data_IF_020731779160
#
_entry.id   IF_020731779160
#
_cell.length_a   1.000
_cell.length_b   1.000
_cell.length_c   1.000
_cell.angle_alpha   90.00
_cell.angle_beta   90.00
_cell.angle_gamma   90.00
#
_symmetry.space_group_name_H-M   'P 1'
#
loop_
_entity.id
_entity.type
_entity.pdbx_description
1 polymer ?
#
# COMPACT_ATOMS: atom_id res chain seq x y z
N UNK A 1 -36.50 -7.22 11.90
CA UNK A 1 -36.07 -5.87 11.18
C UNK A 1 -35.33 -4.92 11.28
N UNK A 2 -34.94 -4.68 12.83
CA UNK A 2 -33.82 -3.77 12.72
C UNK A 2 -31.93 -4.22 12.49
N UNK A 3 -31.46 -5.74 12.67
CA UNK A 3 -30.62 -6.66 12.56
C UNK A 3 -30.52 -6.24 10.83
N UNK A 4 -31.80 -6.26 9.96
CA UNK A 4 -31.42 -6.63 8.76
C UNK A 4 -30.85 -4.79 7.86
N UNK A 5 -31.23 -3.82 8.92
CA UNK A 5 -31.11 -2.50 8.57
C UNK A 5 -29.48 -2.08 8.57
N UNK A 6 -29.03 -2.48 10.12
CA UNK A 6 -27.94 -2.46 10.68
C UNK A 6 -26.74 -3.09 9.99
N UNK A 7 -27.06 -4.23 9.25
CA UNK A 7 -26.26 -5.20 8.46
C UNK A 7 -26.27 -4.77 6.92
N UNK A 8 -27.75 -4.05 6.15
CA UNK A 8 -27.27 -3.22 5.28
C UNK A 8 -26.39 -1.86 5.05
N UNK A 9 -25.97 -1.51 6.11
CA UNK A 9 -25.47 -0.04 6.23
C UNK A 9 -24.51 -0.37 6.62
N UNK A 10 -23.55 -1.42 7.51
CA UNK A 10 -22.38 -1.76 7.28
C UNK A 10 -21.65 -2.19 5.86
N UNK A 11 -22.75 -3.02 5.59
CA UNK A 11 -22.24 -3.72 3.81
C UNK A 11 -21.76 -2.41 2.97
N UNK A 12 -22.82 -1.05 2.63
CA UNK A 12 -22.48 0.28 2.11
C UNK A 12 -21.00 1.11 2.48
N UNK A 13 -21.14 0.76 4.16
CA UNK A 13 -19.55 0.78 4.17
C UNK A 13 -18.23 0.57 4.32
N UNK A 14 -17.96 -0.62 4.14
CA UNK A 14 -17.24 -1.59 3.57
C UNK A 14 -16.82 -1.54 1.65
N UNK A 15 -18.06 -1.05 1.71
CA UNK A 15 -18.05 -0.35 0.07
C UNK A 15 -17.28 0.63 -0.18
N UNK A 16 -17.59 1.23 0.45
CA UNK A 16 -17.01 3.13 0.29
C UNK A 16 -15.66 2.65 0.77
N UNK A 17 -15.22 2.04 1.75
CA UNK A 17 -14.31 1.70 2.35
C UNK A 17 -13.08 1.17 1.53
N UNK A 18 -13.16 0.12 0.55
CA UNK A 18 -12.49 -0.67 -0.35
C UNK A 18 -12.56 0.63 -1.96
N UNK A 19 -13.77 1.53 -2.12
CA UNK A 19 -13.18 1.97 -3.28
C UNK A 19 -12.31 3.28 -2.60
N UNK A 20 -12.19 4.00 -1.22
CA UNK A 20 -10.67 4.74 -0.69
C UNK A 20 -9.47 4.11 -1.12
N UNK A 21 -9.33 2.28 -0.27
CA UNK A 21 -8.52 1.75 -0.74
C UNK A 21 -7.70 1.74 -2.23
N UNK A 22 -8.26 1.53 -3.01
CA UNK A 22 -8.22 1.46 -4.34
C UNK A 22 -7.96 3.07 -5.09
N UNK A 23 -8.66 4.07 -4.52
CA UNK A 23 -8.16 5.42 -4.94
C UNK A 23 -6.97 5.94 -4.58
N UNK A 24 -6.48 5.38 -3.43
CA UNK A 24 -5.20 5.69 -2.98
C UNK A 24 -4.25 5.12 -3.23
N UNK A 25 -4.55 3.57 -3.92
CA UNK A 25 -3.31 2.67 -3.99
C UNK A 25 -3.37 2.98 -5.67
N UNK A 26 -3.75 3.31 -6.50
CA UNK A 26 -3.82 4.17 -7.46
C UNK A 26 -2.92 5.66 -7.65
N UNK A 27 -3.71 6.37 -6.90
CA UNK A 27 -3.10 7.64 -6.99
C UNK A 27 -1.95 7.85 -6.18
N UNK A 28 -1.14 7.51 -4.77
CA UNK A 28 -0.09 7.10 -4.84
C UNK A 28 0.79 6.29 -5.22
N UNK A 29 0.25 4.94 -5.28
CA UNK A 29 1.14 4.01 -6.44
C UNK A 29 1.85 5.18 -7.59
N UNK A 30 0.82 5.36 -8.52
CA UNK A 30 1.41 6.35 -9.43
C UNK A 30 2.45 7.37 -9.54
N UNK A 31 2.13 8.14 -8.26
CA UNK A 31 3.26 9.00 -7.74
C UNK A 31 4.26 8.70 -7.33
N UNK A 32 4.56 7.36 -6.45
CA UNK A 32 5.59 6.73 -5.74
C UNK A 32 6.41 5.85 -7.27
N UNK A 33 5.74 5.44 -8.01
CA UNK A 33 6.26 4.89 -9.34
C UNK A 33 6.90 5.79 -10.08
N UNK A 34 6.32 7.59 -10.01
CA UNK A 34 7.19 8.43 -10.86
C UNK A 34 8.53 8.74 -10.29
N UNK A 35 8.17 8.55 -8.88
CA UNK A 35 9.61 9.14 -8.04
C UNK A 35 10.68 8.04 -7.94
N UNK A 36 9.98 6.65 -8.31
CA UNK A 36 10.82 5.42 -8.48
C UNK A 36 11.67 5.43 -9.80
N UNK A 37 11.03 5.68 -10.43
CA UNK A 37 11.40 5.83 -12.27
C UNK A 37 12.55 6.85 -12.43
N UNK A 38 12.37 8.23 -11.62
CA UNK A 38 13.48 9.46 -11.38
C UNK A 38 14.74 9.01 -10.65
N UNK A 39 14.51 8.11 -9.31
CA UNK A 39 15.56 7.26 -9.05
C UNK A 39 16.72 6.52 -9.87
N UNK A 40 16.12 5.60 -10.63
CA UNK A 40 17.13 4.58 -11.17
C UNK A 40 17.11 5.15 -12.32
N UNK A 41 16.77 5.93 -12.89
CA UNK A 41 17.31 6.86 -14.37
C UNK A 41 18.52 7.72 -13.85
N UNK A 42 18.03 8.53 -12.78
CA UNK A 42 19.78 8.75 -11.86
C UNK A 42 20.65 7.71 -11.74
N UNK A 43 20.58 6.76 -11.41
CA UNK A 43 21.45 5.42 -10.80
C UNK A 43 21.80 4.83 -12.61
N UNK A 44 21.19 5.21 -13.35
CA UNK A 44 21.58 4.76 -14.79
C UNK A 44 21.15 3.19 -14.41
N UNK A 45 19.77 2.79 -13.88
CA UNK A 45 19.24 1.47 -13.41
C UNK A 45 18.32 1.17 -14.47
N UNK A 46 18.29 0.55 -15.82
CA UNK A 46 17.42 0.19 -16.51
C UNK A 46 16.25 -0.87 -15.50
N UNK A 47 14.92 -0.51 -15.26
CA UNK A 47 13.82 -1.00 -14.29
C UNK A 47 12.75 -0.99 -15.32
N UNK A 48 13.10 -0.85 -16.59
CA UNK A 48 11.89 -1.75 -18.08
C UNK A 48 11.70 -2.79 -18.06
N UNK A 49 12.62 -3.51 -17.79
CA UNK A 49 12.12 -4.70 -17.94
C UNK A 49 12.43 -5.49 -16.50
N UNK A 50 12.29 -6.93 -16.89
CA UNK A 50 11.30 -8.05 -16.11
C UNK A 50 12.27 -7.84 -14.26
N UNK A 51 12.94 -6.42 -13.86
CA UNK A 51 13.53 -6.65 -13.40
C UNK A 51 12.49 -5.16 -12.16
N UNK A 52 11.74 -4.39 -13.17
CA UNK A 52 10.98 -3.84 -12.82
C UNK A 52 9.74 -3.98 -12.01
N UNK A 53 9.39 -5.32 -11.78
CA UNK A 53 8.55 -6.03 -10.79
C UNK A 53 9.06 -5.85 -9.15
N UNK A 54 9.99 -4.97 -8.74
CA UNK A 54 10.77 -5.44 -7.56
C UNK A 54 10.09 -4.24 -7.24
N UNK A 55 10.70 -3.36 -7.92
CA UNK A 55 9.71 -1.86 -7.06
C UNK A 55 8.60 -1.51 -6.77
N UNK A 56 7.59 -2.20 -8.07
CA UNK A 56 6.50 -2.12 -8.03
C UNK A 56 5.92 -2.60 -6.75
N UNK A 57 6.44 -4.08 -6.31
CA UNK A 57 6.00 -4.87 -5.05
C UNK A 57 6.67 -3.86 -4.03
N UNK A 58 7.87 -3.04 -4.09
CA UNK A 58 8.08 -2.70 -2.71
C UNK A 58 7.07 -1.25 -2.46
N UNK A 59 6.72 -0.76 -3.40
CA UNK A 59 5.77 0.55 -3.45
C UNK A 59 4.31 -0.10 -2.66
N UNK A 60 3.83 -1.46 -3.36
CA UNK A 60 2.85 -1.65 -2.99
C UNK A 60 2.73 -2.42 -1.21
N UNK A 61 3.77 -2.85 -0.69
CA UNK A 61 3.81 -3.30 0.65
C UNK A 61 4.07 -1.87 1.64
N UNK A 62 4.85 -0.99 0.97
CA UNK A 62 4.76 0.66 1.86
C UNK A 62 3.40 1.45 1.73
N UNK A 63 2.67 1.28 0.82
CA UNK A 63 1.31 1.61 0.67
C UNK A 63 0.04 0.71 1.90
N UNK A 64 0.34 -0.25 1.96
CA UNK A 64 -0.08 -1.11 2.56
C UNK A 64 -0.03 -1.20 4.36
N UNK A 65 1.39 -0.78 4.38
CA UNK A 65 1.98 -0.29 5.85
C UNK A 65 0.89 0.80 6.27
N UNK A 66 1.40 1.90 5.38
CA UNK A 66 0.52 3.36 5.33
C UNK A 66 -0.44 2.93 5.51
N UNK A 67 -1.48 2.35 4.46
CA UNK A 67 -2.99 2.47 4.89
C UNK A 67 -3.39 1.56 6.28
N UNK A 68 -3.05 0.68 6.35
CA UNK A 68 -3.35 -0.15 7.79
C UNK A 68 -2.39 0.40 9.24
N UNK A 69 -1.62 1.36 9.18
CA UNK A 69 -1.43 1.87 10.13
C UNK A 69 -1.71 3.86 10.69
N UNK A 70 -1.71 4.25 9.70
CA UNK A 70 -2.63 5.70 9.23
C UNK A 70 -3.60 5.72 8.90
N UNK A 71 -4.07 5.75 7.52
CA UNK A 71 -4.82 5.82 6.74
C UNK A 71 -6.43 4.95 6.81
N UNK A 72 -6.10 3.72 7.40
CA UNK A 72 -7.29 3.38 7.71
C UNK A 72 -8.47 3.77 9.00
N UNK A 73 -7.88 4.38 10.14
CA UNK A 73 -8.32 4.80 10.62
C UNK A 73 -9.23 6.48 10.93
N UNK A 74 -8.88 7.48 9.96
CA UNK A 74 -10.07 8.45 8.90
C UNK A 74 -11.27 7.64 8.35
N UNK A 75 -11.49 6.24 8.43
CA UNK A 75 -12.39 5.96 7.35
C UNK A 75 -14.02 6.03 7.78
N UNK A 76 -14.69 5.26 7.05
CA UNK A 76 -16.06 4.80 6.98
C UNK A 76 -16.71 4.05 8.02
N UNK A 77 -15.69 2.92 8.27
CA UNK A 77 -16.24 1.80 8.95
C UNK A 77 -15.23 2.15 9.93
N UNK A 78 -16.21 1.61 10.85
CA UNK A 78 -15.15 1.42 12.75
C UNK A 78 -15.00 -0.33 13.26
N UNK A 79 -14.62 -1.18 12.12
CA UNK A 79 -14.72 -2.45 12.49
C UNK A 79 -13.67 -3.19 13.01
N UNK A 80 -14.58 -3.80 14.41
CA UNK A 80 -13.44 -4.73 15.15
C UNK A 80 -12.19 -5.12 15.19
N UNK A 81 -11.87 -5.21 13.83
CA UNK A 81 -10.51 -5.26 12.80
C UNK A 81 -9.86 -4.35 12.64
N UNK A 82 -10.16 -2.79 13.20
CA UNK A 82 -8.85 -1.93 12.82
C UNK A 82 -8.11 -1.55 14.00
N UNK A 83 -6.91 -2.84 13.60
CA UNK A 83 -6.19 -2.50 14.45
C UNK A 83 -4.55 -2.07 14.01
N UNK A 84 -4.02 -1.63 14.31
CA UNK A 84 -2.97 -1.09 13.71
C UNK A 84 -1.68 -2.37 13.41
N UNK A 85 -0.86 -2.49 12.62
CA UNK A 85 0.22 -3.38 12.76
C UNK A 85 1.30 -3.35 13.75
N UNK A 86 1.60 -4.79 14.55
CA UNK A 86 2.00 -4.62 14.70
C UNK A 86 3.79 -3.44 14.53
N UNK A 87 4.26 -3.03 15.85
CA UNK A 87 5.16 -2.37 15.39
C UNK A 87 6.70 -3.44 14.59
N UNK A 88 6.32 -4.90 15.09
CA UNK A 88 7.33 -5.73 14.42
C UNK A 88 7.13 -5.95 13.23
N UNK A 89 5.79 -6.13 12.52
CA UNK A 89 5.56 -6.46 11.47
C UNK A 89 5.32 -4.90 10.48
N UNK A 90 5.35 -4.16 11.36
CA UNK A 90 5.51 -2.32 10.15
C UNK A 90 7.01 -2.70 10.07
N UNK A 91 7.91 -3.17 11.16
CA UNK A 91 9.43 -2.78 10.41
C UNK A 91 9.86 -3.88 9.68
N UNK A 92 9.55 -5.13 9.80
CA UNK A 92 9.48 -5.87 9.05
C UNK A 92 9.37 -5.79 7.51
N UNK A 93 7.76 -5.25 7.20
CA UNK A 93 7.47 -4.99 6.21
C UNK A 93 8.26 -4.06 5.73
N UNK A 94 8.53 -2.59 5.80
CA UNK A 94 8.98 -1.62 5.54
C UNK A 94 10.70 -2.30 5.10
N UNK A 95 11.49 -2.82 6.16
CA UNK A 95 12.86 -3.31 5.74
C UNK A 95 12.54 -4.41 4.53
N UNK A 96 11.73 -4.87 4.63
CA UNK A 96 11.58 -5.69 3.14
C UNK A 96 11.64 -4.77 1.83
N UNK A 97 10.56 -3.99 1.79
CA UNK A 97 10.16 -2.81 1.03
C UNK A 97 11.17 -2.31 0.57
N UNK A 98 12.17 -1.89 1.10
CA UNK A 98 13.53 -1.22 1.04
C UNK A 98 14.46 -2.23 0.37
N UNK A 99 14.64 -3.31 0.92
CA UNK A 99 15.51 -4.11 0.14
C UNK A 99 15.12 -4.63 -1.08
N UNK A 100 13.51 -4.57 -1.31
CA UNK A 100 13.17 -4.98 -2.58
C UNK A 100 13.32 -3.63 -3.64
N UNK A 101 13.80 -2.44 -3.28
CA UNK A 101 13.75 -1.53 -3.73
C UNK A 101 15.76 -1.17 -3.70
N UNK A 102 16.24 -2.07 -3.07
CA UNK A 102 17.62 -2.17 -3.85
C UNK A 102 18.13 -3.46 -4.64
N UNK A 103 17.64 -4.17 -4.23
CA UNK A 103 18.13 -5.71 -5.56
C UNK A 103 18.27 -4.85 -6.94
N UNK A 104 17.15 -4.24 -7.84
CA UNK A 104 17.61 -3.61 -8.98
C UNK A 104 18.76 -2.74 -9.37
N UNK A 105 19.24 -2.04 -7.78
CA UNK A 105 20.26 -1.36 -8.16
C UNK A 105 21.96 -2.61 -7.96
N UNK A 106 21.56 -3.21 -7.24
CA UNK A 106 22.81 -4.60 -7.15
C UNK A 106 22.98 -5.40 -7.88
N UNK A 107 21.80 -6.08 -9.12
CA UNK A 107 21.96 -6.94 -9.61
C UNK A 107 22.41 -6.52 -11.23
N UNK A 108 22.76 -4.85 -11.62
CA UNK A 108 22.51 -4.22 -12.82
C UNK A 108 22.95 -5.22 -13.96
#
# INVERSE_FOLDING_TARGET
MIKVIEKRSNAMKIFLELIRILFIFIVFGFLMWGVVKLIYSTLQTNIDNDIGWFPGIAIYIILFVLYRNKLQFSGFYEGPNQKKLSKKITLTLISCSILLLIVPTIIK
#
